data_IF_614327812284
#
_entry.id   IF_614327812284
#
_cell.length_a   1.000
_cell.length_b   1.000
_cell.length_c   1.000
_cell.angle_alpha   90.00
_cell.angle_beta   90.00
_cell.angle_gamma   90.00
#
_symmetry.space_group_name_H-M   'P 1'
#
loop_
_entity.id
_entity.type
_entity.pdbx_description
1 polymer ?
#
# COMPACT_ATOMS: atom_id res chain seq x y z
N UNK A 1 14.72 1.38 0.91
CA UNK A 1 15.76 2.01 0.10
C UNK A 1 15.79 1.38 -1.86
N UNK A 2 15.06 1.97 -2.54
CA UNK A 2 15.33 1.18 -4.22
C UNK A 2 16.56 0.97 -4.49
N UNK A 3 16.09 -0.79 -4.57
CA UNK A 3 17.92 -0.88 -5.30
C UNK A 3 18.12 -0.50 -7.00
N UNK A 4 18.52 0.95 -6.47
CA UNK A 4 19.44 0.87 -7.77
C UNK A 4 20.61 0.69 -8.08
N UNK A 5 20.93 -0.30 -8.20
CA UNK A 5 22.78 -0.59 -8.52
C UNK A 5 23.43 0.27 -9.52
N UNK A 6 22.85 1.35 -9.91
CA UNK A 6 23.34 2.14 -11.10
C UNK A 6 24.16 2.99 -9.77
N UNK A 7 23.61 3.33 -8.64
CA UNK A 7 23.90 4.42 -8.00
C UNK A 7 25.39 3.78 -7.06
N UNK A 8 25.41 2.38 -7.50
CA UNK A 8 26.53 1.79 -6.57
C UNK A 8 27.53 1.72 -7.38
N UNK A 9 27.19 1.45 -8.79
CA UNK A 9 28.21 1.48 -9.69
C UNK A 9 29.23 2.95 -10.18
N UNK A 10 28.48 3.99 -9.78
CA UNK A 10 28.95 5.60 -9.70
C UNK A 10 29.47 5.32 -8.23
N UNK A 11 29.58 4.46 -7.37
CA UNK A 11 30.90 5.12 -6.19
C UNK A 11 32.01 5.01 -6.46
N UNK A 12 32.60 6.54 -6.23
CA UNK A 12 34.03 6.60 -6.30
C UNK A 12 34.46 7.32 -7.17
N UNK A 13 33.53 7.40 -8.83
CA UNK A 13 33.32 7.87 -9.64
C UNK A 13 33.40 9.70 -9.67
N UNK A 14 33.80 10.35 -10.69
CA UNK A 14 33.93 11.64 -11.04
C UNK A 14 31.90 12.23 -11.41
N UNK A 15 31.58 11.02 -11.66
CA UNK A 15 30.04 11.31 -11.58
C UNK A 15 29.39 11.16 -10.20
N UNK A 16 28.07 12.27 -10.65
CA UNK A 16 27.11 12.32 -9.16
C UNK A 16 25.93 11.74 -9.36
N UNK A 17 25.12 10.78 -8.93
CA UNK A 17 23.76 10.22 -9.02
C UNK A 17 22.55 11.29 -7.86
N UNK A 18 21.89 11.58 -8.06
CA UNK A 18 20.87 11.82 -7.09
C UNK A 18 19.20 10.95 -7.68
N UNK A 19 18.82 10.52 -6.05
CA UNK A 19 17.01 10.24 -6.59
C UNK A 19 16.31 11.04 -6.21
N UNK A 20 15.59 11.48 -6.69
CA UNK A 20 14.34 12.34 -7.29
C UNK A 20 12.80 11.96 -7.52
N UNK A 21 11.92 12.18 -6.31
CA UNK A 21 10.75 11.39 -7.01
C UNK A 21 10.59 12.14 -8.37
N UNK A 22 9.74 10.94 -9.22
CA UNK A 22 9.92 11.32 -10.71
C UNK A 22 8.27 11.61 -10.94
N UNK A 23 7.15 10.63 -10.15
CA UNK A 23 5.93 10.15 -10.18
C UNK A 23 5.00 10.54 -9.35
N UNK A 24 4.08 11.17 -8.93
CA UNK A 24 2.92 10.82 -8.54
C UNK A 24 1.92 10.32 -8.95
N UNK A 25 1.49 9.42 -8.07
CA UNK A 25 0.22 8.88 -8.46
C UNK A 25 -0.89 8.82 -6.92
N UNK A 26 -2.46 8.92 -7.09
CA UNK A 26 -3.60 8.78 -6.48
C UNK A 26 -4.27 7.69 -7.22
N UNK A 27 -4.65 6.74 -5.70
CA UNK A 27 -5.70 6.02 -5.68
C UNK A 27 -7.30 7.00 -5.89
N UNK A 28 -7.85 6.74 -7.03
CA UNK A 28 -8.93 7.65 -7.13
C UNK A 28 -10.59 6.45 -6.59
N UNK A 29 -10.36 5.33 -6.63
CA UNK A 29 -10.81 4.74 -6.36
C UNK A 29 -10.58 2.83 -5.70
N UNK A 30 -10.76 3.59 -4.51
CA UNK A 30 -9.94 2.36 -3.40
C UNK A 30 -10.93 1.09 -3.28
N UNK A 31 -11.79 1.36 -3.49
CA UNK A 31 -12.84 -0.42 -3.52
C UNK A 31 -12.31 -0.89 -4.97
N UNK A 32 -12.47 -0.16 -6.01
CA UNK A 32 -12.20 -0.70 -7.75
C UNK A 32 -10.63 -1.36 -7.10
N UNK A 33 -9.56 -0.30 -6.65
CA UNK A 33 -8.42 -0.90 -6.49
C UNK A 33 -8.21 -2.36 -5.55
N UNK A 34 -8.95 -2.10 -4.85
CA UNK A 34 -8.81 -3.69 -3.70
C UNK A 34 -9.44 -5.03 -4.80
N UNK A 35 -10.57 -4.51 -5.27
CA UNK A 35 -11.01 -6.13 -6.12
C UNK A 35 -10.01 -6.40 -7.51
N UNK A 36 -9.41 -5.28 -7.83
CA UNK A 36 -8.41 -5.17 -8.63
C UNK A 36 -6.82 -5.94 -7.98
N UNK A 37 -6.92 -5.93 -6.73
CA UNK A 37 -5.61 -6.19 -6.45
C UNK A 37 -5.31 -7.69 -6.12
N UNK A 38 -3.76 -7.89 -7.30
CA UNK A 38 -3.45 -9.61 -7.17
C UNK A 38 -3.54 -10.07 -5.66
N UNK A 39 -3.78 -11.34 -5.28
CA UNK A 39 -3.56 -11.73 -3.57
C UNK A 39 -3.02 -13.12 -4.25
N UNK A 40 -2.11 -13.50 -3.23
CA UNK A 40 -1.73 -14.52 -3.38
C UNK A 40 -1.90 -15.75 -2.77
N UNK A 41 -1.82 -16.96 -3.50
CA UNK A 41 -2.98 -18.28 -3.39
C UNK A 41 -3.10 -18.51 -1.99
N UNK A 42 -1.60 -18.01 -1.54
CA UNK A 42 -1.24 -18.68 0.20
C UNK A 42 -1.70 -17.61 1.43
N UNK A 43 -2.60 -16.59 0.75
CA UNK A 43 -2.75 -15.39 1.42
C UNK A 43 -4.41 -15.86 1.52
N UNK A 44 -4.66 -16.01 2.88
CA UNK A 44 -6.08 -15.91 3.59
C UNK A 44 -6.59 -14.89 4.51
N UNK A 45 -7.30 -14.29 5.08
CA UNK A 45 -8.22 -13.90 6.34
C UNK A 45 -8.93 -12.55 5.70
N UNK A 46 -9.36 -11.83 6.85
CA UNK A 46 -10.01 -10.68 6.77
C UNK A 46 -9.64 -9.30 7.95
N UNK A 47 -9.88 -8.78 7.10
CA UNK A 47 -9.61 -7.23 8.16
C UNK A 47 -10.65 -5.78 7.71
N UNK A 48 -10.71 -5.38 8.78
CA UNK A 48 -11.62 -3.93 8.98
C UNK A 48 -10.94 -2.87 8.90
N UNK A 49 -10.89 -2.32 7.54
CA UNK A 49 -10.64 -1.10 7.37
C UNK A 49 -11.11 0.16 7.40
N UNK A 50 -10.53 0.92 7.75
CA UNK A 50 -11.12 2.37 8.58
C UNK A 50 -10.41 3.41 7.57
N UNK A 51 -11.15 3.91 6.12
CA UNK A 51 -10.41 4.85 4.99
C UNK A 51 -10.92 6.42 5.23
N UNK A 52 -10.03 7.06 5.22
CA UNK A 52 -10.18 8.90 4.97
C UNK A 52 -9.34 9.38 3.54
N UNK A 53 -10.86 10.34 3.21
CA UNK A 53 -9.95 10.89 2.03
C UNK A 53 -10.68 12.30 2.17
N UNK A 54 -9.97 13.11 2.17
CA UNK A 54 -9.92 14.41 2.53
C UNK A 54 -11.03 15.07 0.66
N UNK A 55 -10.57 14.57 -0.14
CA UNK A 55 -11.11 15.05 -1.36
C UNK A 55 -11.88 14.19 -2.20
N UNK A 56 -12.00 12.76 -1.66
CA UNK A 56 -12.41 12.13 -2.64
C UNK A 56 -13.69 11.38 -1.67
N UNK A 57 -14.86 11.95 -1.16
CA UNK A 57 -15.76 11.60 -0.35
C UNK A 57 -16.09 9.71 -0.36
N UNK A 58 -15.90 9.32 -1.77
CA UNK A 58 -16.76 7.99 -1.87
C UNK A 58 -15.88 7.18 -1.30
N UNK A 59 -14.29 7.48 -1.20
CA UNK A 59 -13.42 6.48 -0.85
C UNK A 59 -13.68 6.24 0.72
N UNK A 60 -14.21 7.51 1.56
CA UNK A 60 -14.51 7.53 2.91
C UNK A 60 -15.35 6.09 3.82
N UNK A 61 -14.84 5.96 4.46
CA UNK A 61 -15.79 4.56 5.41
C UNK A 61 -15.20 3.40 5.94
N UNK A 62 -16.24 2.37 6.67
CA UNK A 62 -15.55 0.94 6.91
C UNK A 62 -15.45 0.52 5.71
N UNK A 63 -15.07 -0.76 5.51
CA UNK A 63 -14.43 -1.32 4.25
C UNK A 63 -13.87 -2.77 4.99
N UNK A 64 -14.71 -3.97 5.33
CA UNK A 64 -14.13 -5.32 5.19
C UNK A 64 -13.94 -5.73 4.24
N UNK A 65 -12.57 -6.33 4.13
CA UNK A 65 -11.68 -6.81 3.44
C UNK A 65 -11.36 -8.12 3.68
N UNK A 66 -11.55 -9.18 2.45
CA UNK A 66 -11.50 -10.68 3.02
C UNK A 66 -10.52 -11.10 1.87
N UNK A 67 -9.52 -11.87 1.68
CA UNK A 67 -8.77 -12.57 1.01
C UNK A 67 -9.05 -13.76 1.15
N UNK A 68 -9.10 -14.87 -0.07
CA UNK A 68 -9.65 -16.13 -0.14
C UNK A 68 -9.54 -16.45 -1.53
N UNK A 69 -8.79 -17.95 -1.49
CA UNK A 69 -8.19 -18.36 -3.28
C UNK A 69 -7.94 -17.81 -3.70
N UNK A 70 -7.05 -16.63 -4.03
CA UNK A 70 -6.49 -15.36 -4.96
C UNK A 70 -7.08 -14.31 -4.94
N UNK A 71 -8.25 -14.56 -4.43
CA UNK A 71 -9.20 -12.74 -4.77
C UNK A 71 -8.98 -12.14 -3.49
N UNK A 72 -9.55 -11.10 -3.42
CA UNK A 72 -10.18 -10.62 -2.37
C UNK A 72 -11.31 -9.90 -2.47
N UNK A 73 -12.25 -9.58 -1.48
CA UNK A 73 -13.34 -9.19 -1.80
C UNK A 73 -13.50 -7.78 -0.69
N UNK A 74 -14.49 -6.83 -1.29
CA UNK A 74 -14.70 -5.94 -0.04
C UNK A 74 -16.05 -5.55 0.01
N UNK A 75 -16.73 -5.30 0.98
CA UNK A 75 -18.08 -4.29 1.51
C UNK A 75 -17.87 -3.91 2.73
N UNK A 76 -18.72 -3.17 2.66
CA UNK A 76 -19.18 -2.01 3.89
C UNK A 76 -19.10 -2.82 4.71
N UNK A 77 -19.18 -2.40 5.78
CA UNK A 77 -19.33 -2.90 7.49
C UNK A 77 -19.47 -1.62 8.69
N UNK A 78 -20.18 -2.09 9.35
CA UNK A 78 -20.62 -1.59 10.97
C UNK A 78 -19.61 -1.70 11.83
N UNK A 79 -18.70 -2.88 11.58
CA UNK A 79 -17.82 -3.33 12.45
C UNK A 79 -16.71 -2.25 13.01
N UNK A 80 -16.31 -2.28 14.09
CA UNK A 80 -15.51 -1.73 14.55
C UNK A 80 -13.83 -1.69 13.57
N UNK A 81 -13.38 -0.37 13.74
CA UNK A 81 -12.03 -0.41 12.95
C UNK A 81 -11.02 -1.34 13.20
N UNK A 82 -10.20 -1.96 12.52
CA UNK A 82 -8.90 -3.03 12.78
C UNK A 82 -7.85 -2.19 12.85
N UNK A 83 -7.69 -1.28 11.18
CA UNK A 83 -6.51 -0.51 10.65
C UNK A 83 -7.66 0.54 10.22
N UNK A 84 -6.85 1.84 10.71
CA UNK A 84 -6.70 3.17 10.02
C UNK A 84 -5.79 3.85 9.30
N UNK A 85 -6.00 4.23 8.05
CA UNK A 85 -5.30 4.99 7.17
C UNK A 85 -6.08 6.10 6.15
N UNK A 86 -5.12 6.89 5.82
CA UNK A 86 -6.09 7.96 4.55
C UNK A 86 -5.34 7.12 3.50
N UNK A 87 -6.06 8.26 2.56
CA UNK A 87 -5.52 7.55 0.76
C UNK A 87 -4.91 7.80 0.11
N UNK A 88 -3.71 8.55 0.90
CA UNK A 88 -2.55 8.87 0.75
C UNK A 88 -1.38 7.56 0.88
N UNK A 89 -1.71 7.37 2.82
CA UNK A 89 -1.32 5.97 2.73
C UNK A 89 -1.31 4.60 2.29
N UNK A 90 -2.65 4.51 1.77
CA UNK A 90 -3.37 3.44 0.95
C UNK A 90 -2.85 3.54 -0.39
N UNK A 91 -2.20 4.22 -1.02
CA UNK A 91 -1.89 4.49 -2.02
C UNK A 91 -0.31 4.41 -2.07
N UNK A 92 0.77 4.43 -1.54
CA UNK A 92 2.02 4.33 -0.91
C UNK A 92 1.91 2.71 -0.43
N UNK A 93 1.15 2.09 0.12
CA UNK A 93 0.85 0.44 0.12
C UNK A 93 0.63 0.25 -0.95
N UNK A 94 -0.24 0.48 -1.56
CA UNK A 94 -1.18 -0.18 -3.25
C UNK A 94 -0.04 0.04 -4.34
N UNK A 95 0.62 0.56 -4.25
CA UNK A 95 2.05 0.73 -5.24
C UNK A 95 3.20 -0.04 -4.66
N UNK A 96 3.34 -0.50 -3.74
CA UNK A 96 4.51 -0.47 -2.85
C UNK A 96 5.57 0.41 -3.03
N UNK A 97 5.24 1.39 -2.70
CA UNK A 97 6.56 2.60 -2.96
C UNK A 97 6.96 2.41 -1.01
N UNK A 98 5.69 1.93 -0.01
CA UNK A 98 6.16 1.67 0.91
C UNK A 98 5.45 0.17 1.81
N UNK A 99 6.19 -0.41 2.31
CA UNK A 99 5.95 -1.69 3.19
C UNK A 99 4.85 -1.01 3.96
N UNK A 100 3.73 -1.90 4.55
CA UNK A 100 2.96 -2.28 5.59
C UNK A 100 3.55 -1.31 6.95
N UNK A 101 4.46 -2.16 6.99
CA UNK A 101 5.11 -1.89 8.52
C UNK A 101 5.90 -0.63 8.19
N UNK A 102 6.52 -0.45 6.72
CA UNK A 102 6.93 1.13 6.99
C UNK A 102 6.14 2.27 7.50
N UNK A 103 5.12 2.05 6.76
CA UNK A 103 3.95 3.09 7.07
C UNK A 103 3.48 3.32 8.40
N UNK A 104 3.58 1.83 9.26
CA UNK A 104 3.28 1.86 10.56
C UNK A 104 3.69 2.64 11.81
N UNK A 105 5.43 2.32 11.24
CA UNK A 105 6.21 2.76 11.53
C UNK A 105 6.52 4.47 11.67
N UNK A 106 6.26 4.86 10.46
CA UNK A 106 5.90 6.45 9.98
C UNK A 106 4.60 7.34 10.58
N UNK A 107 3.84 6.18 11.37
CA UNK A 107 2.69 6.74 11.70
C UNK A 107 1.59 7.25 10.71
N UNK A 108 1.81 6.54 9.42
CA UNK A 108 0.64 6.63 8.95
C UNK A 108 -0.34 6.04 8.49
N UNK A 109 0.12 4.64 9.50
CA UNK A 109 -0.77 3.61 9.67
C UNK A 109 -0.69 3.46 10.70
N UNK A 110 -3.08 3.02 11.34
CA UNK A 110 -2.75 3.38 12.92
C UNK A 110 -3.31 1.47 13.03
N UNK A 111 -2.51 0.98 13.86
CA UNK A 111 -3.16 -0.79 13.93
C UNK A 111 -3.89 -0.34 15.55
N UNK A 112 -5.05 -0.93 15.23
CA UNK A 112 -6.06 -0.88 16.63
C UNK A 112 -5.61 -2.43 17.04
N UNK A 113 -6.22 -3.67 15.77
CA UNK A 113 -5.99 -4.69 16.45
C UNK A 113 -4.57 -5.44 15.36
N UNK A 114 -3.39 -5.72 16.30
CA UNK A 114 -2.18 -5.91 15.90
C UNK A 114 -1.95 -7.22 15.06
N UNK A 115 -3.41 -8.22 15.38
CA UNK A 115 -3.35 -9.67 15.06
C UNK A 115 -3.17 -9.58 13.58
N UNK A 116 -4.02 -8.53 13.07
CA UNK A 116 -4.37 -8.29 11.22
C UNK A 116 -3.06 -7.67 10.81
N UNK A 117 -2.18 -7.43 11.22
CA UNK A 117 -0.66 -7.27 10.60
C UNK A 117 -0.44 -7.62 9.94
N UNK A 118 -0.12 -9.04 10.22
CA UNK A 118 0.38 -10.18 9.78
C UNK A 118 -0.26 -10.35 7.95
N UNK A 119 -1.62 -9.98 8.23
CA UNK A 119 -2.81 -10.54 6.81
C UNK A 119 -2.11 -9.07 6.18
N UNK A 120 -2.09 -8.41 6.75
CA UNK A 120 -2.00 -6.63 5.52
C UNK A 120 -0.42 -6.97 5.31
N UNK A 121 0.69 -7.56 6.14
CA UNK A 121 2.09 -7.50 5.51
C UNK A 121 1.86 -8.23 4.39
N UNK A 122 0.89 -10.04 4.18
CA UNK A 122 0.92 -10.95 3.20
C UNK A 122 0.25 -9.99 2.19
N UNK A 123 -1.00 -9.24 2.31
CA UNK A 123 -1.20 -9.03 1.45
C UNK A 123 -0.60 -8.29 0.34
N UNK A 124 -0.16 -6.99 0.99
CA UNK A 124 0.39 -6.18 0.22
C UNK A 124 2.12 -5.92 0.16
N UNK A 125 2.64 -7.78 -0.10
CA UNK A 125 3.85 -8.11 0.06
C UNK A 125 4.29 -7.92 -1.84
N UNK A 126 4.53 -6.79 -2.57
CA UNK A 126 4.73 -6.38 -3.46
C UNK A 126 6.00 -6.33 -3.98
N UNK A 127 6.96 -6.40 -4.84
CA UNK A 127 8.05 -5.67 -5.18
C UNK A 127 7.50 -4.48 -5.50
N UNK A 128 8.47 -3.55 -5.44
CA UNK A 128 8.56 -2.18 -5.44
C UNK A 128 8.55 -1.83 -6.78
N UNK A 129 7.69 -0.83 -7.32
CA UNK A 129 7.64 -0.34 -8.53
C UNK A 129 8.58 0.72 -8.94
N UNK A 130 9.22 0.45 -10.40
CA UNK A 130 9.82 1.47 -10.15
C UNK A 130 9.84 1.76 -11.99
N UNK A 131 9.95 3.40 -12.18
CA UNK A 131 10.07 3.75 -13.32
C UNK A 131 11.73 4.07 -14.06
N UNK A 132 11.94 3.84 -15.27
CA UNK A 132 12.87 4.42 -15.41
C UNK A 132 12.99 5.42 -16.90
N UNK A 133 12.04 5.68 -16.87
CA UNK A 133 11.38 6.40 -18.21
C UNK A 133 11.40 7.45 -18.37
N UNK A 134 12.17 8.17 -18.81
CA UNK A 134 11.88 10.20 -19.17
C UNK A 134 10.72 10.10 -20.38
N UNK A 135 10.24 11.54 -20.05
CA UNK A 135 9.41 11.98 -21.16
C UNK A 135 9.61 13.57 -21.34
#
# INVERSE_FOLDING_TARGET
EPGNMAYLDFAGSTYSGSLKPFMMARCINIRKALELLPVPQNVSGEAVLLITDRFLPLNNGLLKITAQNGALTQASTIENEEITMDSAAFTQLYFGTFSFEELVRAEKIKVHNPQKSGFLQALFNKCRNYINEYY
#
